data_IF_417456971707
#
_entry.id   IF_417456971707
#
_cell.length_a   1.000
_cell.length_b   1.000
_cell.length_c   1.000
_cell.angle_alpha   90.00
_cell.angle_beta   90.00
_cell.angle_gamma   90.00
#
_symmetry.space_group_name_H-M   'P 1'
#
loop_
_entity.id
_entity.type
_entity.pdbx_description
1 polymer ?
#
# COMPACT_ATOMS: atom_id res chain seq x y z
N UNK A 1 15.17 6.04 9.72
CA UNK A 1 16.19 6.58 8.93
C UNK A 1 15.91 8.06 8.22
N UNK A 2 17.00 8.75 8.31
CA UNK A 2 16.60 10.50 8.16
C UNK A 2 16.15 11.20 6.90
N UNK A 3 14.97 11.24 6.64
CA UNK A 3 14.75 12.18 5.06
C UNK A 3 15.22 13.35 5.04
N UNK A 4 14.65 14.42 5.40
CA UNK A 4 15.04 15.42 5.89
C UNK A 4 16.29 15.93 5.56
N UNK A 5 17.17 14.99 6.61
CA UNK A 5 18.54 14.96 6.34
C UNK A 5 19.20 14.93 4.47
N UNK A 6 18.98 13.57 4.39
CA UNK A 6 18.88 13.23 3.26
C UNK A 6 18.81 14.17 1.60
N UNK A 7 17.83 14.97 2.11
CA UNK A 7 17.59 15.97 1.32
C UNK A 7 18.47 16.86 0.59
N UNK A 8 19.33 17.21 1.86
CA UNK A 8 20.35 18.33 2.10
C UNK A 8 21.73 17.77 1.53
N UNK A 9 21.60 16.42 0.95
CA UNK A 9 23.23 15.46 0.68
C UNK A 9 22.88 16.14 -1.22
N UNK A 10 24.10 16.21 -1.86
CA UNK A 10 23.92 16.12 -3.34
C UNK A 10 23.92 14.38 -4.00
N UNK A 11 22.99 14.19 -5.26
CA UNK A 11 22.94 12.70 -5.52
C UNK A 11 23.92 12.04 -5.94
N UNK A 12 25.14 13.07 -6.44
CA UNK A 12 26.26 12.69 -7.15
C UNK A 12 27.08 11.90 -5.75
N UNK A 13 27.28 12.32 -4.91
CA UNK A 13 27.78 11.80 -3.57
C UNK A 13 27.05 10.67 -2.95
N UNK A 14 25.73 10.73 -2.77
CA UNK A 14 24.86 9.39 -2.47
C UNK A 14 25.07 8.42 -3.01
N UNK A 15 25.30 8.81 -4.16
CA UNK A 15 25.83 7.37 -5.82
C UNK A 15 27.01 6.55 -5.80
N UNK A 16 27.72 7.69 -5.18
CA UNK A 16 29.09 7.17 -5.53
C UNK A 16 30.18 6.86 -4.44
N UNK A 17 29.49 7.34 -2.96
CA UNK A 17 30.18 7.39 -1.78
C UNK A 17 29.87 5.52 -1.15
N UNK A 18 30.69 5.36 -0.44
CA UNK A 18 30.12 4.18 0.60
C UNK A 18 30.16 4.16 1.95
N UNK A 19 29.54 3.72 2.84
CA UNK A 19 29.16 3.71 3.69
C UNK A 19 30.94 3.95 4.75
N UNK A 20 31.88 2.89 4.16
CA UNK A 20 33.44 2.83 4.66
C UNK A 20 34.04 4.05 4.70
N UNK A 21 33.39 4.57 3.67
CA UNK A 21 34.36 6.14 3.29
C UNK A 21 33.66 6.97 4.02
N UNK A 22 32.39 7.49 4.05
CA UNK A 22 31.30 8.04 4.70
C UNK A 22 31.76 8.24 6.34
N UNK A 23 31.85 6.86 6.69
CA UNK A 23 32.38 7.15 7.88
C UNK A 23 33.75 7.23 8.75
N UNK A 24 34.95 7.09 7.68
CA UNK A 24 36.05 7.38 7.40
C UNK A 24 36.19 8.87 7.65
N UNK A 25 36.80 9.27 8.94
CA UNK A 25 36.97 11.06 9.37
C UNK A 25 36.01 11.51 9.84
N UNK A 26 34.29 11.19 10.03
CA UNK A 26 33.53 11.10 9.65
C UNK A 26 33.03 12.26 8.36
N UNK A 27 33.60 11.90 7.24
CA UNK A 27 33.29 12.75 6.04
C UNK A 27 31.76 12.82 5.45
N UNK A 28 30.94 12.00 6.36
CA UNK A 28 29.80 12.01 5.60
C UNK A 28 29.44 13.64 6.49
N UNK A 29 29.80 14.27 7.19
CA UNK A 29 29.15 15.42 7.88
C UNK A 29 29.37 17.02 7.12
N UNK A 30 30.53 16.52 6.13
CA UNK A 30 30.97 17.39 5.29
C UNK A 30 29.79 18.08 3.74
N UNK A 31 29.18 16.44 3.50
CA UNK A 31 28.13 16.44 2.76
C UNK A 31 27.16 17.03 2.70
N UNK A 32 26.99 17.21 4.29
CA UNK A 32 25.45 17.57 4.01
C UNK A 32 25.70 19.52 3.99
N UNK A 33 25.10 19.76 2.65
CA UNK A 33 24.86 21.32 2.21
C UNK A 33 23.69 21.61 1.91
N UNK A 34 23.46 22.85 2.89
CA UNK A 34 21.97 22.98 2.53
C UNK A 34 21.23 24.33 3.88
N UNK A 35 20.65 24.84 3.73
CA UNK A 35 20.13 25.38 5.21
C UNK A 35 19.55 24.37 6.00
N UNK A 36 19.71 23.67 6.92
CA UNK A 36 19.24 23.17 7.93
C UNK A 36 18.09 23.42 8.74
N UNK A 37 17.26 22.61 8.45
CA UNK A 37 15.45 23.01 8.97
C UNK A 37 15.98 22.05 10.69
N UNK A 38 14.85 22.46 11.41
CA UNK A 38 15.06 21.54 12.83
C UNK A 38 14.67 20.53 12.83
N UNK A 39 13.88 19.93 12.07
CA UNK A 39 14.04 18.39 11.53
C UNK A 39 14.73 17.70 11.17
N UNK A 40 15.70 17.91 10.31
CA UNK A 40 16.88 17.73 9.71
C UNK A 40 18.39 18.02 10.95
N UNK A 41 18.42 19.08 11.36
CA UNK A 41 19.08 19.24 12.82
C UNK A 41 18.73 17.96 13.77
N UNK A 42 17.23 17.26 13.81
CA UNK A 42 16.93 16.63 15.19
C UNK A 42 18.01 15.21 14.37
N UNK A 43 17.17 14.64 13.34
CA UNK A 43 17.85 13.76 12.44
C UNK A 43 19.02 13.32 12.15
N UNK A 44 20.02 14.87 11.98
CA UNK A 44 21.54 14.89 12.50
C UNK A 44 22.17 13.99 13.42
N UNK A 45 21.46 15.04 14.93
CA UNK A 45 22.05 14.23 15.97
C UNK A 45 21.38 12.98 16.27
N UNK A 46 20.38 12.43 16.04
CA UNK A 46 20.07 10.83 16.65
C UNK A 46 20.92 10.02 15.52
N UNK A 47 21.30 10.36 14.16
CA UNK A 47 22.00 9.78 13.29
C UNK A 47 23.39 9.82 13.86
N UNK A 48 24.16 10.81 13.99
CA UNK A 48 25.15 10.50 14.89
C UNK A 48 25.60 10.13 16.42
N UNK A 49 24.43 9.96 17.27
CA UNK A 49 24.24 9.35 18.02
C UNK A 49 25.00 7.62 17.83
N UNK A 50 23.69 7.40 16.66
CA UNK A 50 23.28 6.00 15.84
C UNK A 50 24.65 5.40 15.63
N UNK A 51 25.42 6.04 14.88
CA UNK A 51 26.65 5.86 14.21
C UNK A 51 27.87 6.14 15.35
N UNK A 52 27.95 6.44 16.78
CA UNK A 52 28.97 6.98 17.08
C UNK A 52 29.25 5.18 17.59
N UNK A 53 30.14 4.86 17.87
CA UNK A 53 30.98 3.85 17.85
C UNK A 53 30.61 2.89 16.84
N UNK A 54 30.18 2.64 15.96
CA UNK A 54 29.73 1.28 15.04
C UNK A 54 31.25 1.90 14.07
N UNK A 55 31.82 0.74 14.27
CA UNK A 55 33.38 0.41 13.68
C UNK A 55 32.91 -0.66 12.42
N UNK A 56 33.03 -0.56 11.69
CA UNK A 56 33.18 -1.44 10.25
C UNK A 56 34.45 -2.82 10.39
N UNK A 57 33.75 -4.12 10.24
CA UNK A 57 34.56 -5.07 10.43
C UNK A 57 35.95 -4.74 9.12
N UNK A 58 36.74 -4.86 9.24
CA UNK A 58 38.14 -4.39 8.02
C UNK A 58 37.85 -5.50 7.04
N UNK A 59 37.97 -5.62 6.09
CA UNK A 59 37.78 -6.78 5.18
C UNK A 59 37.01 -7.56 5.17
N UNK A 60 35.85 -7.15 6.12
CA UNK A 60 34.82 -8.18 6.16
C UNK A 60 33.81 -7.71 4.59
N UNK A 61 33.38 -8.28 4.22
CA UNK A 61 32.18 -8.16 2.39
C UNK A 61 30.71 -7.89 3.41
N UNK A 62 30.15 -6.73 2.93
CA UNK A 62 28.52 -6.49 3.45
C UNK A 62 27.37 -7.67 2.95
N UNK A 63 26.94 -7.76 3.87
CA UNK A 63 25.77 -9.10 3.56
C UNK A 63 24.58 -8.56 3.83
N UNK A 64 24.03 -8.48 2.32
CA UNK A 64 22.59 -8.35 2.47
C UNK A 64 21.57 -9.35 2.85
N UNK A 65 21.27 -9.34 3.62
CA UNK A 65 20.09 -10.46 4.36
C UNK A 65 19.05 -10.55 4.00
N UNK A 66 17.93 -11.32 3.23
CA UNK A 66 16.65 -11.01 3.18
C UNK A 66 15.93 -11.84 4.10
N UNK A 67 15.66 -10.86 5.07
CA UNK A 67 14.52 -10.79 6.39
C UNK A 67 13.24 -11.80 6.19
N UNK A 68 12.69 -12.12 4.69
CA UNK A 68 11.87 -13.24 4.46
C UNK A 68 11.69 -14.56 4.62
N UNK A 69 13.07 -14.94 4.77
CA UNK A 69 13.27 -16.58 4.90
C UNK A 69 14.37 -16.96 5.70
N UNK A 70 14.49 -17.73 6.31
CA UNK A 70 15.48 -17.96 7.49
C UNK A 70 16.63 -18.43 6.82
N UNK A 71 17.02 -18.96 5.76
CA UNK A 71 18.39 -19.07 4.94
C UNK A 71 18.82 -17.45 4.56
N UNK A 72 17.60 -16.64 4.87
CA UNK A 72 18.87 -15.07 4.47
C UNK A 72 19.13 -14.67 3.20
N UNK A 73 18.47 -15.78 2.21
CA UNK A 73 18.94 -16.16 0.76
C UNK A 73 17.56 -15.33 -0.07
N UNK A 74 17.98 -14.20 -0.82
CA UNK A 74 16.93 -13.84 -1.95
C UNK A 74 16.32 -14.80 -2.64
N UNK A 75 15.05 -15.25 -3.10
CA UNK A 75 14.83 -16.05 -4.21
C UNK A 75 13.90 -15.34 -4.95
N UNK A 76 13.69 -15.08 -5.90
CA UNK A 76 12.22 -14.48 -6.50
C UNK A 76 10.80 -15.45 -5.86
N UNK A 77 11.08 -16.57 -5.44
CA UNK A 77 10.23 -17.25 -5.02
C UNK A 77 9.45 -16.87 -3.34
N UNK A 78 10.56 -16.55 -2.60
CA UNK A 78 10.40 -16.00 -1.26
C UNK A 78 10.07 -14.62 -1.00
N UNK A 79 10.91 -13.76 -2.26
CA UNK A 79 9.97 -12.25 -2.52
C UNK A 79 8.73 -12.54 -3.03
N UNK A 80 7.86 -13.62 -3.60
CA UNK A 80 6.55 -13.66 -4.25
C UNK A 80 5.83 -14.08 -3.17
N UNK A 81 6.00 -14.61 -2.18
CA UNK A 81 5.68 -15.56 -0.72
C UNK A 81 5.74 -14.27 0.01
N UNK A 82 6.52 -13.37 0.45
CA UNK A 82 6.46 -11.98 1.26
C UNK A 82 5.70 -11.15 0.48
N UNK A 83 5.09 -11.32 -0.70
CA UNK A 83 4.30 -10.03 -1.48
C UNK A 83 3.17 -10.38 -0.86
N UNK A 84 3.04 -11.66 -0.95
CA UNK A 84 1.54 -12.50 -0.27
C UNK A 84 1.48 -13.13 1.21
N UNK A 85 2.15 -12.73 1.88
CA UNK A 85 1.91 -12.85 3.30
C UNK A 85 0.39 -12.54 4.00
N UNK A 86 -0.01 -12.69 4.31
CA UNK A 86 -1.48 -11.97 5.03
C UNK A 86 -2.00 -11.79 3.56
N UNK A 87 -1.96 -12.72 2.74
CA UNK A 87 -3.40 -12.73 1.43
C UNK A 87 -4.09 -13.54 1.80
N UNK A 88 -5.59 -13.88 1.89
CA UNK A 88 -6.37 -14.50 1.51
C UNK A 88 -6.53 -15.05 0.30
N UNK A 89 -6.42 -16.92 0.51
CA UNK A 89 -6.21 -17.78 -0.90
C UNK A 89 -7.79 -17.53 -1.30
N UNK A 90 -7.53 -17.08 -2.44
CA UNK A 90 -8.80 -16.29 -3.49
C UNK A 90 -9.31 -17.82 -4.60
N UNK A 91 -10.23 -18.51 -4.21
CA UNK A 91 -10.16 -19.74 -5.21
C UNK A 91 -10.95 -19.08 -6.53
N UNK A 92 -11.10 -18.06 -6.08
CA UNK A 92 -12.47 -17.16 -6.97
C UNK A 92 -11.05 -16.57 -8.51
N UNK A 93 -9.99 -17.01 -8.38
CA UNK A 93 -9.40 -16.17 -9.14
C UNK A 93 -9.25 -15.93 -10.74
N UNK A 94 -9.68 -17.27 -10.89
CA UNK A 94 -10.22 -17.85 -12.76
C UNK A 94 -11.23 -17.28 -12.77
N UNK A 95 -12.45 -16.41 -12.51
CA UNK A 95 -12.97 -16.00 -12.17
C UNK A 95 -13.10 -14.06 -12.94
N UNK A 96 -12.63 -14.07 -11.60
CA UNK A 96 -12.01 -12.53 -12.04
C UNK A 96 -11.09 -12.20 -13.10
N UNK A 97 -10.11 -13.62 -13.46
CA UNK A 97 -9.13 -13.18 -14.83
C UNK A 97 -9.94 -13.25 -15.52
N UNK A 98 -11.16 -13.47 -15.89
CA UNK A 98 -12.03 -13.60 -17.54
C UNK A 98 -12.95 -12.61 -17.10
N UNK A 99 -13.52 -11.85 -16.24
CA UNK A 99 -14.08 -10.60 -16.03
C UNK A 99 -13.69 -9.03 -16.62
N UNK A 100 -14.41 -9.26 -17.81
CA UNK A 100 -14.34 -7.66 -18.72
C UNK A 100 -15.49 -7.22 -18.75
N UNK A 101 -15.72 -5.66 -18.15
CA UNK A 101 -16.72 -5.05 -17.24
C UNK A 101 -17.65 -4.65 -17.07
N UNK A 102 -18.90 -5.20 -16.57
CA UNK A 102 -20.09 -4.38 -16.44
C UNK A 102 -20.95 -4.11 -14.82
N UNK A 103 -21.10 -2.82 -14.23
CA UNK A 103 -22.17 -3.04 -13.45
C UNK A 103 -22.43 -1.21 -13.01
N UNK A 104 -24.08 -0.64 -13.01
CA UNK A 104 -24.51 0.36 -12.13
C UNK A 104 -23.99 0.75 -10.99
N UNK A 105 -24.41 2.22 -10.64
CA UNK A 105 -23.26 2.64 -9.46
C UNK A 105 -24.30 2.72 -7.56
N UNK A 106 -25.14 1.50 -7.73
CA UNK A 106 -24.99 1.14 -6.45
C UNK A 106 -24.68 0.46 -5.10
N UNK A 107 -24.26 -0.25 -6.39
CA UNK A 107 -23.65 -1.64 -5.64
C UNK A 107 -22.19 -1.37 -4.80
N UNK A 108 -21.69 -0.51 -5.60
CA UNK A 108 -20.29 -0.01 -5.49
C UNK A 108 -19.91 0.48 -4.23
N UNK A 109 -20.79 1.63 -3.89
CA UNK A 109 -21.15 2.17 -2.33
C UNK A 109 -20.89 0.78 -1.61
N UNK A 110 -22.34 -0.04 -1.65
CA UNK A 110 -22.29 -1.02 -0.63
C UNK A 110 -21.09 -2.33 -0.82
N UNK A 111 -20.16 -2.33 -1.33
CA UNK A 111 -19.06 -3.33 -1.85
C UNK A 111 -17.96 -2.36 -1.10
N UNK A 112 -17.54 -1.20 -1.53
CA UNK A 112 -16.64 -0.31 -0.38
C UNK A 112 -17.16 -0.42 1.04
N UNK A 113 -18.01 -0.40 1.50
CA UNK A 113 -18.80 -0.03 2.94
C UNK A 113 -17.82 -1.45 3.53
N UNK A 114 -18.42 -2.25 2.87
CA UNK A 114 -18.75 -3.80 3.52
C UNK A 114 -16.99 -4.40 3.65
N UNK A 115 -16.20 -3.67 2.41
CA UNK A 115 -14.45 -4.17 2.26
C UNK A 115 -14.18 -3.02 2.86
N UNK A 116 -14.36 -2.32 3.77
CA UNK A 116 -13.53 -0.65 4.28
C UNK A 116 -13.96 -0.68 5.70
N UNK A 117 -15.28 -1.32 6.05
CA UNK A 117 -15.54 -1.16 7.52
C UNK A 117 -15.92 -2.35 8.13
N UNK A 118 -15.72 -3.58 7.41
CA UNK A 118 -15.81 -5.20 7.65
C UNK A 118 -17.12 -5.69 7.77
N UNK A 119 -17.36 -6.79 7.06
CA UNK A 119 -18.63 -7.59 7.22
C UNK A 119 -18.89 -8.22 8.34
N UNK A 120 -19.89 -7.41 9.12
CA UNK A 120 -20.60 -8.01 10.84
C UNK A 120 -21.84 -8.52 10.91
N UNK A 121 -22.60 -9.27 9.35
CA UNK A 121 -23.78 -9.91 9.26
C UNK A 121 -23.79 -10.99 8.98
N UNK A 122 -22.99 -12.50 10.09
CA UNK A 122 -23.83 -13.60 9.33
C UNK A 122 -21.78 -14.97 9.25
N UNK A 123 -21.27 -14.14 10.04
CA UNK A 123 -20.21 -15.17 9.83
C UNK A 123 -19.91 -15.65 8.68
N UNK A 124 -20.34 -15.13 7.12
CA UNK A 124 -19.72 -15.22 6.06
C UNK A 124 -18.71 -14.57 5.55
N UNK A 125 -17.55 -14.60 5.62
CA UNK A 125 -16.29 -14.15 4.72
C UNK A 125 -16.33 -13.24 3.32
N UNK A 126 -15.79 -12.26 3.12
CA UNK A 126 -15.95 -11.31 2.27
C UNK A 126 -15.94 -11.80 0.64
N UNK A 127 -15.35 -13.45 0.81
CA UNK A 127 -15.66 -13.68 -0.19
C UNK A 127 -16.87 -14.65 -0.68
N UNK A 128 -17.10 -15.31 0.33
CA UNK A 128 -18.90 -16.13 0.53
C UNK A 128 -19.49 -15.23 0.14
N UNK A 129 -19.28 -13.48 0.79
CA UNK A 129 -20.67 -12.42 0.85
C UNK A 129 -20.57 -12.45 -1.35
N UNK A 130 -19.23 -11.83 -1.33
CA UNK A 130 -18.50 -11.69 -3.06
C UNK A 130 -19.77 -12.92 -3.79
N UNK A 131 -19.42 -14.28 -3.27
CA UNK A 131 -20.11 -15.10 -4.24
C UNK A 131 -21.48 -15.22 -3.99
N UNK A 132 -21.93 -15.04 -3.19
CA UNK A 132 -23.47 -15.19 -3.20
C UNK A 132 -24.24 -13.83 -4.12
N UNK A 133 -23.52 -12.80 -3.21
CA UNK A 133 -23.91 -11.23 -4.22
C UNK A 133 -24.06 -11.81 -5.89
N UNK A 134 -22.78 -12.35 -6.10
CA UNK A 134 -22.76 -12.62 -7.81
C UNK A 134 -23.52 -13.98 -8.18
N UNK A 135 -24.48 -14.95 -7.34
CA UNK A 135 -25.07 -15.76 -7.97
C UNK A 135 -26.29 -15.14 -8.36
N UNK A 136 -27.25 -14.35 -7.47
CA UNK A 136 -28.15 -13.42 -7.57
C UNK A 136 -28.08 -12.57 -9.26
N UNK A 137 -27.31 -12.42 -9.72
CA UNK A 137 -27.00 -11.69 -10.98
C UNK A 137 -26.98 -11.77 -12.04
N UNK A 138 -27.53 -11.27 -12.96
CA UNK A 138 -27.34 -11.28 -15.00
C UNK A 138 -26.10 -10.89 -14.94
N UNK A 139 -25.73 -11.67 -16.07
CA UNK A 139 -24.36 -11.46 -16.94
C UNK A 139 -23.58 -10.93 -16.77
N UNK A 140 -24.33 -9.57 -17.28
CA UNK A 140 -23.48 -7.88 -17.28
C UNK A 140 -23.69 -7.80 -16.08
N UNK A 141 -24.27 -7.72 -14.70
CA UNK A 141 -24.08 -7.31 -13.62
C UNK A 141 -22.90 -8.41 -12.58
N UNK A 142 -22.62 -9.61 -13.33
CA UNK A 142 -21.80 -10.10 -12.55
C UNK A 142 -20.54 -9.88 -13.11
N UNK A 143 -20.59 -9.15 -14.16
CA UNK A 143 -19.17 -8.82 -14.54
C UNK A 143 -18.61 -7.84 -14.01
N UNK A 144 -19.60 -6.55 -13.82
CA UNK A 144 -18.94 -5.64 -12.90
C UNK A 144 -18.83 -5.10 -11.63
N UNK A 145 -19.63 -6.39 -10.60
CA UNK A 145 -19.16 -6.72 -9.58
C UNK A 145 -17.82 -7.27 -9.32
N UNK A 146 -17.40 -8.17 -10.19
CA UNK A 146 -16.17 -9.01 -10.49
C UNK A 146 -15.14 -7.43 -10.46
N UNK A 147 -15.24 -6.67 -11.51
CA UNK A 147 -14.10 -5.21 -12.22
C UNK A 147 -14.21 -4.76 -10.82
N UNK A 148 -15.57 -4.29 -10.25
CA UNK A 148 -15.22 -3.33 -8.90
C UNK A 148 -14.78 -3.97 -8.16
N UNK A 149 -14.78 -5.73 -7.68
CA UNK A 149 -13.93 -6.14 -6.06
C UNK A 149 -12.68 -6.21 -6.82
N UNK A 150 -12.20 -6.15 -7.98
CA UNK A 150 -10.85 -6.16 -8.73
C UNK A 150 -10.30 -5.12 -8.35
N UNK A 151 -11.08 -3.92 -8.63
CA UNK A 151 -10.50 -2.52 -8.23
C UNK A 151 -10.06 -1.90 -7.01
N UNK A 152 -11.15 -2.66 -6.12
CA UNK A 152 -10.64 -2.42 -5.02
C UNK A 152 -9.89 -3.09 -4.24
N UNK A 153 -9.55 -4.23 -4.58
CA UNK A 153 -8.89 -5.40 -4.12
C UNK A 153 -7.25 -4.94 -4.39
N UNK A 154 -7.32 -4.65 -5.84
CA UNK A 154 -5.85 -4.04 -6.43
C UNK A 154 -5.77 -2.61 -5.71
N UNK A 155 -6.82 -1.33 -5.27
CA UNK A 155 -6.54 -0.32 -4.54
C UNK A 155 -5.32 -0.65 -3.61
N UNK A 156 -6.60 -1.86 -2.49
CA UNK A 156 -5.50 -2.20 -1.61
C UNK A 156 -4.20 -2.86 -1.16
N UNK A 157 -4.25 -3.43 -2.43
CA UNK A 157 -2.93 -4.20 -2.55
C UNK A 157 -1.70 -3.28 -2.72
N UNK A 158 -1.74 -2.55 -3.61
CA UNK A 158 -0.90 -0.81 -4.21
C UNK A 158 -0.80 -0.14 -3.10
N UNK A 159 -1.83 0.33 -2.08
CA UNK A 159 -1.82 0.79 -0.91
C UNK A 159 -0.58 0.10 0.02
N UNK A 160 -0.47 -1.29 0.01
CA UNK A 160 0.32 -2.00 1.01
C UNK A 160 1.67 -2.24 0.65
N UNK A 161 1.63 -2.52 -0.91
CA UNK A 161 2.65 -2.79 -1.73
C UNK A 161 3.57 -1.22 -1.10
N UNK A 162 2.95 0.21 -1.70
CA UNK A 162 3.50 1.41 -1.14
C UNK A 162 4.17 1.75 0.23
N UNK A 163 3.72 0.94 1.39
CA UNK A 163 4.42 1.05 2.46
C UNK A 163 5.05 0.22 2.59
N UNK A 164 4.91 -1.63 2.08
CA UNK A 164 6.54 -2.25 2.48
C UNK A 164 7.63 -1.86 1.59
N UNK A 165 7.44 -1.49 0.43
CA UNK A 165 8.69 -0.96 -0.53
C UNK A 165 8.68 0.55 -0.33
N UNK A 166 8.16 1.28 -0.50
CA UNK A 166 8.19 2.43 -0.65
C UNK A 166 8.35 3.35 0.67
N UNK A 167 8.13 2.44 1.65
CA UNK A 167 8.34 3.02 3.11
C UNK A 167 6.90 4.13 3.31
N UNK A 168 5.80 4.51 2.48
CA UNK A 168 5.17 5.47 2.49
C UNK A 168 4.25 5.31 3.66
N UNK A 169 3.91 6.31 4.59
CA UNK A 169 3.01 6.11 6.02
C UNK A 169 1.73 5.61 5.49
N UNK A 170 0.89 4.91 6.59
CA UNK A 170 -0.51 4.48 6.07
C UNK A 170 -1.49 5.70 5.87
N UNK A 171 -1.95 5.59 4.55
CA UNK A 171 -3.00 6.20 3.96
C UNK A 171 -4.30 6.48 5.02
N UNK A 172 -4.74 7.38 5.70
CA UNK A 172 -5.95 7.59 5.72
C UNK A 172 -7.21 6.87 5.31
N UNK A 173 -8.15 6.02 5.94
CA UNK A 173 -9.03 5.24 4.99
C UNK A 173 -10.40 6.30 4.30
N UNK A 174 -10.16 7.30 4.80
CA UNK A 174 -10.63 8.21 3.20
C UNK A 174 -10.05 8.85 2.68
N UNK A 175 -8.96 9.05 2.25
CA UNK A 175 -8.12 9.19 1.46
C UNK A 175 -7.85 7.98 0.20
N UNK A 176 -7.71 6.68 0.77
CA UNK A 176 -7.51 5.46 -0.19
C UNK A 176 -9.22 5.25 -0.90
N UNK A 177 -10.26 5.81 0.00
CA UNK A 177 -11.76 5.54 -0.36
C UNK A 177 -11.93 6.44 -1.64
N UNK A 178 -10.93 7.62 -1.46
CA UNK A 178 -11.20 8.97 -2.83
C UNK A 178 -10.36 8.34 -3.79
N UNK A 179 -9.03 7.96 -3.72
CA UNK A 179 -8.83 7.23 -4.72
C UNK A 179 -9.39 6.39 -5.33
N UNK A 180 -9.87 5.20 -4.73
CA UNK A 180 -10.63 4.21 -5.69
C UNK A 180 -11.86 5.25 -6.23
N UNK A 181 -12.88 5.64 -6.04
CA UNK A 181 -13.96 6.76 -6.73
C UNK A 181 -12.87 6.91 -7.79
N UNK A 182 -12.27 8.24 -7.64
CA UNK A 182 -11.54 8.22 -8.70
C UNK A 182 -11.13 7.51 -9.51
N UNK A 183 -10.38 6.51 -9.57
CA UNK A 183 -9.87 5.12 -9.84
C UNK A 183 -11.43 4.86 -11.15
N UNK A 184 -12.14 4.40 -10.41
CA UNK A 184 -13.60 4.39 -10.85
C UNK A 184 -14.30 5.24 -12.02
N UNK A 185 -13.67 6.58 -11.65
CA UNK A 185 -14.00 7.58 -12.44
C UNK A 185 -13.33 7.22 -13.88
N UNK A 186 -12.30 7.27 -13.41
CA UNK A 186 -11.08 7.29 -14.66
C UNK A 186 -11.55 6.27 -15.30
N UNK A 187 -11.76 5.20 -14.99
CA UNK A 187 -12.20 3.73 -15.73
C UNK A 187 -13.31 4.12 -16.45
N UNK A 188 -14.70 4.68 -16.17
CA UNK A 188 -15.83 4.85 -16.61
C UNK A 188 -15.77 5.83 -18.43
N UNK A 189 -15.13 6.59 -17.88
CA UNK A 189 -14.50 7.92 -18.50
C UNK A 189 -13.36 7.43 -19.76
N UNK A 190 -12.65 6.39 -19.63
CA UNK A 190 -11.85 5.50 -20.42
C UNK A 190 -12.88 4.76 -21.07
N UNK A 191 -14.34 4.78 -21.39
CA UNK A 191 -14.67 3.52 -21.78
C UNK A 191 -15.60 2.22 -20.93
N UNK A 192 -14.97 2.45 -19.77
CA UNK A 192 -16.01 1.43 -18.62
C UNK A 192 -17.13 2.18 -18.07
N UNK A 193 -18.15 2.20 -19.09
CA UNK A 193 -19.30 2.74 -19.25
C UNK A 193 -20.34 2.23 -18.49
N UNK A 194 -19.87 0.97 -18.22
CA UNK A 194 -20.20 -0.54 -17.73
C UNK A 194 -20.36 -0.10 -15.99
N UNK A 195 -19.52 1.05 -15.36
CA UNK A 195 -19.23 1.41 -13.75
C UNK A 195 -20.15 2.24 -13.69
N UNK A 196 -21.30 2.00 -14.31
CA UNK A 196 -22.29 4.06 -13.96
C UNK A 196 -21.40 4.95 -13.98
N UNK A 197 -22.06 5.70 -14.08
CA UNK A 197 -21.59 7.02 -13.58
C UNK A 197 -21.53 7.09 -11.69
N UNK A 198 -20.97 7.75 -11.38
CA UNK A 198 -21.01 7.72 -10.47
C UNK A 198 -21.92 8.55 -9.42
N UNK A 199 -22.85 8.13 -8.49
CA UNK A 199 -23.74 8.99 -8.34
C UNK A 199 -23.44 8.56 -6.59
N UNK A 200 -22.91 10.12 -5.83
CA UNK A 200 -22.60 10.30 -4.80
C UNK A 200 -24.59 10.30 -3.89
N UNK A 201 -25.47 10.58 -4.75
CA UNK A 201 -26.56 11.04 -4.02
C UNK A 201 -27.06 9.95 -3.36
N UNK A 202 -26.64 8.51 -3.80
CA UNK A 202 -27.61 7.54 -2.88
C UNK A 202 -26.54 7.08 -1.66
N UNK A 203 -25.04 7.57 -1.00
CA UNK A 203 -24.38 6.53 -0.17
C UNK A 203 -25.02 8.14 1.07
N UNK A 204 -25.80 6.94 1.62
CA UNK A 204 -26.68 8.09 2.80
C UNK A 204 -25.30 8.76 3.84
N UNK A 205 -25.95 10.15 3.91
CA UNK A 205 -24.58 10.96 4.74
C UNK A 205 -24.57 11.14 6.19
N UNK A 206 -25.05 9.63 6.31
CA UNK A 206 -25.14 9.30 8.61
C UNK A 206 -23.69 8.85 8.59
N UNK A 207 -23.55 8.08 7.71
CA UNK A 207 -22.00 7.32 8.02
C UNK A 207 -20.92 8.44 8.09
N UNK A 208 -20.86 9.63 7.39
CA UNK A 208 -19.98 10.21 7.26
C UNK A 208 -19.42 11.33 8.28
N UNK A 209 -20.71 11.31 9.33
CA UNK A 209 -20.32 12.31 10.63
C UNK A 209 -20.30 11.46 11.94
N UNK A 210 -20.26 10.45 12.20
CA UNK A 210 -19.90 9.85 13.08
C UNK A 210 -19.26 8.45 13.16
N UNK A 211 -17.67 8.44 12.88
CA UNK A 211 -16.85 7.04 12.98
C UNK A 211 -17.25 6.48 14.12
N UNK A 212 -17.74 4.69 14.01
CA UNK A 212 -17.70 4.18 15.50
C UNK A 212 -16.17 3.83 16.19
N UNK A 213 -15.47 4.33 17.31
CA UNK A 213 -14.54 4.13 17.75
C UNK A 213 -14.17 1.99 17.47
N UNK A 214 -13.69 1.79 17.07
CA UNK A 214 -13.29 0.31 17.02
C UNK A 214 -11.67 0.05 16.26
N UNK A 215 -10.80 0.03 17.56
CA UNK A 215 -9.72 -0.52 17.18
C UNK A 215 -9.74 -1.81 16.57
N UNK A 216 -8.99 -2.11 15.83
CA UNK A 216 -9.35 -3.80 15.58
C UNK A 216 -7.37 -4.02 15.62
N UNK A 217 -7.44 -5.42 16.31
CA UNK A 217 -5.96 -5.61 16.07
C UNK A 217 -5.08 -6.05 15.14
N UNK A 218 -4.05 -5.59 15.02
CA UNK A 218 -2.91 -5.77 14.51
C UNK A 218 -2.66 -5.67 13.22
#
# INVERSE_FOLDING_TARGET
MAPDLCTLIRPAVTNARTVAQALSEKRWISDIAGPATVAALTQYVSLWHALDGLHLASGTEDKVSWRWNPSGNYTARSAYNAFFQGAIRFAAHKLIWKAWPPLRSSSLCDLLLKIVYGHQRGGAGIIEWWFDCRNDLDSLRKRGLDSAFMLVSWSIRKERNSRVFNREPPRLRGQLLTEIFEQVQLWYAAGANHLGPPSVARCRPAIFLNPPHFILPF
#
